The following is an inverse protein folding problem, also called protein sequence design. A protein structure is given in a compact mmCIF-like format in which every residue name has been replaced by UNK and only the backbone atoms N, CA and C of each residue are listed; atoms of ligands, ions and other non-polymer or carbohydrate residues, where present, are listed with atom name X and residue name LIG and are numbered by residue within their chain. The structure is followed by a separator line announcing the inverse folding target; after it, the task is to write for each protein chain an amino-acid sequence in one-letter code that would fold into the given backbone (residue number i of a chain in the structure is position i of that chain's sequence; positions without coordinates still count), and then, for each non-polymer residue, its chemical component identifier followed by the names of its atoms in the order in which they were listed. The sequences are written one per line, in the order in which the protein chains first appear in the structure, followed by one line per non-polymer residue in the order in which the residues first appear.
data_IF_763732122127
#
_entry.id   IF_763732122127
#
_cell.length_a   1.000
_cell.length_b   1.000
_cell.length_c   1.000
_cell.angle_alpha   90.00
_cell.angle_beta   90.00
_cell.angle_gamma   90.00
#
_symmetry.space_group_name_H-M   'P 1'
#
loop_
_entity.id
_entity.type
_entity.pdbx_description
1 polymer ?
#
# COMPACT_ATOMS: atom_id res chain seq x y z
N UNK A 1 -12.03 22.88 12.53
CA UNK A 1 -11.84 21.77 13.29
C UNK A 1 -12.33 21.77 14.80
N UNK A 2 -13.24 21.73 15.83
CA UNK A 2 -13.65 21.84 16.79
C UNK A 2 -12.35 21.04 17.53
N UNK A 3 -12.06 21.13 19.00
CA UNK A 3 -11.25 20.97 20.12
C UNK A 3 -11.46 19.12 20.29
N UNK A 4 -13.06 18.71 19.99
CA UNK A 4 -13.31 17.26 20.11
C UNK A 4 -13.29 16.29 19.11
N UNK A 5 -12.98 17.24 17.79
CA UNK A 5 -12.62 16.38 16.46
C UNK A 5 -10.83 16.41 16.25
N UNK A 6 -10.57 17.03 17.12
CA UNK A 6 -8.79 17.14 17.15
C UNK A 6 -8.55 16.15 18.16
N UNK A 7 -8.81 16.26 19.64
CA UNK A 7 -8.34 15.21 20.31
C UNK A 7 -9.17 13.96 19.94
N UNK A 8 -10.13 13.73 19.39
CA UNK A 8 -10.12 11.95 18.68
C UNK A 8 -9.36 11.67 17.66
N UNK A 9 -8.89 12.93 17.09
CA UNK A 9 -7.99 12.28 16.00
C UNK A 9 -6.61 11.95 16.19
N UNK A 10 -6.15 12.84 17.53
CA UNK A 10 -4.91 12.51 17.94
C UNK A 10 -5.02 11.55 18.92
N UNK A 11 -6.07 10.44 19.43
CA UNK A 11 -6.12 9.17 19.63
C UNK A 11 -6.02 8.36 18.51
N UNK A 12 -6.63 8.44 17.36
CA UNK A 12 -6.57 7.40 16.51
C UNK A 12 -5.00 8.00 15.59
N UNK A 13 -4.54 9.08 15.95
CA UNK A 13 -2.78 8.46 15.11
C UNK A 13 -1.62 8.33 16.56
N UNK A 14 -2.07 8.43 17.45
CA UNK A 14 -1.81 7.56 18.53
C UNK A 14 -1.36 6.30 18.85
N UNK A 15 -2.31 5.69 18.06
CA UNK A 15 -2.20 4.03 18.14
C UNK A 15 -1.33 3.57 17.41
N UNK A 16 -0.65 2.22 17.10
CA UNK A 16 0.05 1.60 16.60
C UNK A 16 -0.70 1.25 15.41
N UNK A 17 0.41 1.72 14.16
CA UNK A 17 -0.73 1.30 12.81
C UNK A 17 -1.05 -0.51 12.30
N UNK A 18 -0.95 -1.22 12.76
CA UNK A 18 -1.28 -2.39 12.85
C UNK A 18 -3.10 -2.05 13.81
N UNK A 19 -2.84 -1.68 14.67
CA UNK A 19 -4.10 -1.45 15.43
C UNK A 19 -5.14 -0.77 14.83
N UNK A 20 -4.75 0.22 13.80
CA UNK A 20 -5.27 1.18 13.67
C UNK A 20 -5.61 0.64 12.04
N UNK A 21 -5.26 -0.27 11.39
CA UNK A 21 -5.45 -0.80 10.12
C UNK A 21 -6.51 -1.74 10.46
N UNK A 22 -6.70 -2.53 11.60
CA UNK A 22 -7.70 -3.70 11.69
C UNK A 22 -9.18 -2.70 12.39
N UNK A 23 -8.81 -1.63 12.98
CA UNK A 23 -10.00 -0.85 13.21
C UNK A 23 -10.89 -0.29 11.85
N UNK A 24 -10.26 -0.08 11.19
CA UNK A 24 -10.32 0.63 9.35
C UNK A 24 -11.14 -0.75 8.53
N UNK A 25 -10.32 -1.53 8.90
CA UNK A 25 -10.65 -3.48 8.49
C UNK A 25 -12.31 -3.43 9.01
N UNK A 26 -12.61 -3.30 10.48
CA UNK A 26 -13.52 -3.66 10.86
C UNK A 26 -14.91 -2.92 10.43
N UNK A 27 -14.23 -1.48 10.22
CA UNK A 27 -15.28 -0.32 9.91
C UNK A 27 -15.86 -0.61 8.80
N UNK A 28 -15.11 -0.57 7.58
CA UNK A 28 -16.04 -1.52 6.45
C UNK A 28 -16.48 -2.48 6.22
N UNK A 29 -16.19 -3.39 7.13
CA UNK A 29 -16.92 -4.98 6.87
C UNK A 29 -18.34 -4.09 7.62
N UNK A 30 -18.26 -3.24 8.74
CA UNK A 30 -19.55 -2.73 9.45
C UNK A 30 -20.51 -2.06 8.87
N UNK A 31 -19.83 -0.82 7.94
CA UNK A 31 -20.66 -0.05 6.98
C UNK A 31 -21.00 -0.46 6.02
N UNK A 32 -20.22 -1.60 5.39
CA UNK A 32 -20.66 -2.41 4.12
C UNK A 32 -20.07 -1.25 2.90
N UNK A 33 -19.38 -0.33 2.98
CA UNK A 33 -18.95 0.60 2.27
C UNK A 33 -17.42 -0.23 1.67
N UNK A 34 -17.64 0.33 -0.06
CA UNK A 34 -16.69 0.00 -0.82
C UNK A 34 -15.68 0.92 -0.76
N UNK A 35 -14.83 0.99 0.09
CA UNK A 35 -13.31 2.11 -0.53
C UNK A 35 -12.71 2.08 -1.51
N UNK A 36 -12.49 1.06 -2.96
CA UNK A 36 -12.16 0.96 -3.88
C UNK A 36 -11.66 1.70 -5.07
N UNK A 37 -12.97 2.75 -5.35
CA UNK A 37 -13.16 3.99 -5.61
C UNK A 37 -12.81 5.22 -5.24
N UNK A 38 -12.73 5.02 -3.21
CA UNK A 38 -11.75 6.11 -3.01
C UNK A 38 -10.52 6.28 -3.38
N UNK A 39 -10.14 7.82 -3.96
CA UNK A 39 -8.99 8.35 -4.47
C UNK A 39 -7.65 8.01 -3.43
N UNK A 40 -6.66 7.76 -3.58
CA UNK A 40 -5.65 7.02 -2.50
C UNK A 40 -5.48 8.27 -1.39
N UNK A 41 -5.78 9.29 -2.06
CA UNK A 41 -5.09 10.63 -0.94
C UNK A 41 -6.37 10.51 0.15
N UNK A 42 -7.85 9.94 -0.34
CA UNK A 42 -8.69 10.21 0.52
C UNK A 42 -8.72 8.61 1.56
N UNK A 43 -8.28 7.65 1.19
CA UNK A 43 -8.04 6.86 1.84
C UNK A 43 -7.80 6.50 3.84
N UNK A 44 -8.85 6.47 4.53
CA UNK A 44 -8.22 6.32 5.90
C UNK A 44 -6.37 6.37 6.41
N UNK A 45 -6.17 4.76 5.84
CA UNK A 45 -5.05 4.33 6.20
C UNK A 45 -3.87 5.23 5.07
N UNK A 46 -4.08 6.05 4.37
CA UNK A 46 -3.13 7.14 3.83
C UNK A 46 -2.95 8.48 4.67
N UNK A 47 -4.45 8.62 5.00
CA UNK A 47 -4.03 10.24 5.56
C UNK A 47 -4.00 9.66 7.20
N UNK A 48 -3.93 8.95 7.82
CA UNK A 48 -2.98 8.03 9.12
C UNK A 48 -1.41 8.31 9.02
N UNK A 49 -1.22 7.87 7.76
CA UNK A 49 0.19 8.03 7.46
C UNK A 49 0.56 9.52 7.33
N UNK A 50 -0.22 10.42 6.82
CA UNK A 50 0.05 11.73 6.41
C UNK A 50 0.25 12.76 7.63
N UNK A 51 -0.69 11.98 8.55
CA UNK A 51 -0.78 12.95 9.98
C UNK A 51 0.05 11.90 10.61
N UNK A 52 0.51 10.84 10.97
CA UNK A 52 2.03 10.21 12.00
C UNK A 52 2.93 10.51 11.86
N UNK A 53 3.17 10.31 10.24
CA UNK A 53 4.56 10.31 9.28
C UNK A 53 4.50 9.25 8.74
N UNK A 54 5.83 9.71 7.31
CA UNK A 54 5.74 8.82 6.75
C UNK A 54 7.15 7.91 7.15
N UNK A 55 7.62 6.41 6.82
CA UNK A 55 8.90 6.06 7.39
C UNK A 55 9.78 6.44 6.52
N UNK A 56 10.06 7.17 5.33
CA UNK A 56 10.75 7.55 4.34
C UNK A 56 11.92 6.63 4.28
N UNK A 57 11.43 5.17 4.45
CA UNK A 57 12.62 4.44 4.13
C UNK A 57 12.14 3.23 2.73
N UNK A 58 13.07 2.80 2.40
CA UNK A 58 13.01 1.66 0.90
C UNK A 58 12.24 0.46 1.82
N UNK A 59 11.59 -0.03 1.61
CA UNK A 59 10.67 -1.58 1.91
C UNK A 59 11.44 -2.14 0.71
N UNK A 60 11.58 -4.02 1.05
CA UNK A 60 11.53 -4.65 0.11
C UNK A 60 10.50 -5.02 -0.61
N UNK A 61 9.15 -4.37 -0.35
CA UNK A 61 7.56 -4.86 -0.82
C UNK A 61 6.45 -3.83 -0.76
N UNK A 62 5.91 -3.82 -1.76
CA UNK A 62 4.80 -2.53 -1.21
C UNK A 62 3.45 -3.88 -0.59
N UNK A 63 2.15 -3.69 -0.24
CA UNK A 63 1.11 -4.15 0.34
C UNK A 63 0.04 -3.38 -0.41
N UNK A 64 -1.28 -4.78 -0.73
CA UNK A 64 -2.13 -3.85 -0.79
C UNK A 64 -2.83 -4.06 -0.02
N UNK A 65 -3.44 -2.67 0.19
CA UNK A 65 -4.65 -2.00 1.47
C UNK A 65 -5.86 -2.72 1.67
N UNK A 66 -6.07 -3.39 2.76
CA UNK A 66 -7.25 -3.92 2.72
C UNK A 66 -8.34 -3.57 2.84
N UNK A 67 -8.00 -2.06 3.40
CA UNK A 67 -9.30 -1.16 3.33
C UNK A 67 -9.78 -0.69 1.60
N UNK A 68 -8.82 -0.09 0.95
CA UNK A 68 -9.20 0.72 -0.58
C UNK A 68 -8.42 -0.59 -1.42
N UNK A 69 -8.05 -1.67 -1.36
CA UNK A 69 -7.23 -2.58 -2.09
C UNK A 69 -6.20 -1.83 -3.14
N UNK A 70 -5.56 -0.40 -2.84
CA UNK A 70 -4.64 -0.04 -3.74
C UNK A 70 -3.08 -0.22 -3.12
N UNK A 71 -2.21 -0.06 -3.81
CA UNK A 71 -0.96 -0.07 -3.02
C UNK A 71 -0.41 0.64 -2.03
N UNK A 72 0.06 0.45 -1.10
CA UNK A 72 0.54 0.88 0.46
C UNK A 72 2.15 0.37 0.91
N UNK A 73 2.86 1.34 1.62
CA UNK A 73 3.80 0.88 2.40
C UNK A 73 3.43 0.05 3.65
N UNK A 74 4.16 -1.11 3.84
CA UNK A 74 3.35 -2.11 5.19
C UNK A 74 4.10 -1.71 6.48
N UNK A 75 4.52 -1.03 6.15
CA UNK A 75 5.08 0.17 7.30
C UNK A 75 4.77 1.11 8.10
N UNK A 76 4.02 2.39 7.25
CA UNK A 76 3.24 3.02 7.74
C UNK A 76 2.08 3.12 6.91
N UNK A 77 1.64 2.62 6.02
CA UNK A 77 0.58 2.95 4.99
C UNK A 77 -0.01 3.70 4.52
N UNK A 78 1.49 4.45 3.96
CA UNK A 78 1.22 5.46 2.93
C UNK A 78 0.77 4.78 1.57
N UNK A 79 -0.01 5.75 0.83
CA UNK A 79 -0.23 5.17 -0.56
C UNK A 79 0.80 5.91 -1.60
N UNK A 80 1.86 6.53 -1.06
CA UNK A 80 2.42 6.88 -1.93
C UNK A 80 3.89 6.19 -1.99
N UNK A 81 3.58 5.25 -2.52
CA UNK A 81 4.89 4.04 -3.30
C UNK A 81 4.70 3.62 -4.65
N UNK A 82 5.79 3.25 -5.12
CA UNK A 82 6.24 3.13 -6.35
C UNK A 82 6.50 1.59 -6.45
N UNK A 83 5.99 0.50 -7.48
CA UNK A 83 6.62 -0.42 -7.77
C UNK A 83 7.57 -0.38 -8.82
N UNK A 84 8.77 -0.87 -8.41
CA UNK A 84 10.15 -0.79 -8.88
C UNK A 84 10.27 -2.17 -9.28
N UNK A 85 10.76 -2.71 -10.81
CA UNK A 85 11.11 -3.81 -11.14
C UNK A 85 12.18 -3.66 -12.83
N UNK A 86 13.17 -4.70 -12.82
CA UNK A 86 14.13 -4.61 -13.45
C UNK A 86 13.60 -5.65 -15.00
N UNK A 87 13.24 -4.80 -16.07
CA UNK A 87 13.01 -5.26 -17.67
C UNK A 87 14.29 -5.82 -17.75
N UNK A 88 14.93 -4.82 -18.78
CA UNK A 88 16.23 -4.61 -19.47
C UNK A 88 17.48 -4.67 -19.08
N UNK A 89 17.38 -4.97 -17.65
CA UNK A 89 18.80 -4.96 -16.76
C UNK A 89 19.43 -4.14 -15.96
N UNK A 90 18.28 -2.78 -15.98
CA UNK A 90 18.35 -2.00 -14.82
C UNK A 90 16.94 -1.93 -14.03
N UNK A 91 16.98 -0.97 -12.79
CA UNK A 91 15.13 -0.79 -12.48
C UNK A 91 15.14 -0.06 -12.78
N UNK A 92 13.59 0.29 -12.37
CA UNK A 92 12.70 1.37 -13.54
C UNK A 92 11.26 1.26 -12.77
N UNK A 93 10.49 2.13 -12.52
CA UNK A 93 8.87 2.23 -11.67
C UNK A 93 8.52 1.80 -13.16
N UNK A 94 7.86 0.50 -12.89
CA UNK A 94 6.42 -0.03 -13.64
C UNK A 94 5.70 0.93 -13.98
N UNK A 95 5.42 1.68 -13.42
CA UNK A 95 4.19 2.76 -14.45
C UNK A 95 4.70 3.78 -15.52
N UNK A 96 5.63 4.05 -15.25
CA UNK A 96 6.87 4.23 -16.55
C UNK A 96 7.38 3.14 -17.82
N UNK A 97 6.64 1.90 -17.83
CA UNK A 97 7.15 0.91 -18.65
C UNK A 97 6.22 1.41 -20.10
N UNK A 98 7.53 1.30 -21.27
CA UNK A 98 6.28 1.21 -22.46
C UNK A 98 6.68 0.00 -22.95
N UNK A 99 5.20 -0.02 -24.44
CA UNK A 99 4.61 -1.26 -24.60
C UNK A 99 5.51 -2.31 -24.94
N UNK A 100 6.56 -2.12 -25.38
CA UNK A 100 8.11 -2.89 -25.26
C UNK A 100 8.53 -3.46 -24.39
N UNK A 101 8.63 -2.76 -22.91
CA UNK A 101 8.82 -3.39 -21.78
C UNK A 101 8.21 -4.16 -21.25
N UNK A 102 6.71 -4.10 -21.31
CA UNK A 102 5.44 -4.90 -20.95
C UNK A 102 5.67 -5.94 -21.72
N UNK A 103 5.78 -5.97 -23.26
CA UNK A 103 5.88 -7.16 -23.68
C UNK A 103 7.10 -8.06 -23.21
N UNK A 104 8.09 -7.54 -22.65
CA UNK A 104 9.76 -8.59 -22.78
C UNK A 104 9.60 -8.76 -21.08
N UNK A 105 8.10 -8.34 -20.14
CA UNK A 105 8.01 -8.91 -19.03
C UNK A 105 6.80 -10.24 -19.21
N UNK A 106 6.23 -9.67 -20.47
CA UNK A 106 4.85 -10.84 -20.40
C UNK A 106 5.39 -12.42 -21.01
N UNK A 107 6.92 -12.37 -21.69
CA UNK A 107 7.38 -13.21 -22.87
C UNK A 107 8.49 -13.89 -21.70
N UNK A 108 8.43 -13.65 -20.54
CA UNK A 108 9.71 -13.86 -19.43
C UNK A 108 8.95 -15.44 -18.94
N UNK A 109 9.51 -16.62 -19.37
CA UNK A 109 9.47 -18.18 -18.52
C UNK A 109 10.04 -17.64 -17.32
N UNK A 110 9.44 -18.21 -16.14
CA UNK A 110 9.51 -18.72 -15.50
C UNK A 110 10.15 -20.02 -15.16
N UNK A 111 11.16 -20.64 -14.69
CA UNK A 111 11.58 -21.88 -14.54
C UNK A 111 11.44 -22.36 -13.11
N UNK A 112 10.55 -23.14 -13.02
CA UNK A 112 10.14 -24.00 -11.75
C UNK A 112 11.12 -25.27 -11.47
N UNK A 113 11.75 -25.38 -10.26
CA UNK A 113 13.19 -26.03 -9.85
C UNK A 113 12.82 -27.01 -9.02
N UNK A 114 12.46 -28.46 -9.74
CA UNK A 114 11.30 -29.30 -8.12
C UNK A 114 12.34 -29.68 -7.96
N UNK A 115 11.85 -29.53 -6.79
CA UNK A 115 12.19 -29.73 -5.28
C UNK A 115 12.53 -28.44 -4.11
N UNK A 116 12.78 -26.74 -5.13
CA UNK A 116 12.79 -25.69 -4.54
C UNK A 116 11.29 -25.15 -4.25
N UNK A 117 10.72 -26.05 -3.17
CA UNK A 117 9.48 -25.28 -2.49
C UNK A 117 9.97 -24.04 -1.61
N UNK A 118 9.28 -23.18 -1.98
CA UNK A 118 9.04 -21.79 -1.36
C UNK A 118 9.24 -22.16 0.00
N UNK A 119 9.72 -22.33 0.77
CA UNK A 119 9.32 -22.13 2.42
C UNK A 119 8.98 -20.67 3.09
#
# INVERSE_FOLDING_TARGET
MDEATKKHIDELVAMPFRTFLDVCVAWKEEAGEDLSEVSQTLCPVHQYAMQKGRCLDVTGHTELCPVCGKPMCPTCGSHCVDQISRVTGYMQVVSGWNSAKKQEYEDRHRYSIPGAEMQ
#
